data_IF_540485919812
#
_entry.id   IF_540485919812
#
_cell.length_a   1.000
_cell.length_b   1.000
_cell.length_c   1.000
_cell.angle_alpha   90.00
_cell.angle_beta   90.00
_cell.angle_gamma   90.00
#
_symmetry.space_group_name_H-M   'P 1'
#
loop_
_entity.id
_entity.type
_entity.pdbx_description
1 polymer ?
#
# COMPACT_ATOMS: atom_id res chain seq x y z
N UNK A 1 -10.02 -13.23 3.34
CA UNK A 1 -10.45 -11.73 2.39
C UNK A 1 -8.84 -11.15 2.16
N UNK A 2 -8.68 -11.62 1.17
CA UNK A 2 -7.17 -11.36 1.23
C UNK A 2 -6.87 -9.17 1.50
N UNK A 3 -6.10 -9.21 2.25
CA UNK A 3 -5.95 -8.19 2.77
C UNK A 3 -5.04 -7.15 1.56
N UNK A 4 -4.80 -7.21 0.60
CA UNK A 4 -4.06 -6.66 -0.33
C UNK A 4 -4.48 -7.20 -2.12
N UNK A 5 -5.55 -8.16 -1.88
CA UNK A 5 -6.33 -8.09 -3.54
C UNK A 5 -6.57 -6.40 -4.21
N UNK A 6 -5.43 -6.42 -5.29
CA UNK A 6 -5.68 -5.44 -5.62
C UNK A 6 -6.45 -5.88 -6.79
N UNK A 7 -7.91 -4.76 -7.08
CA UNK A 7 -8.84 -4.66 -8.17
C UNK A 7 -10.04 -4.22 -7.76
N UNK A 8 -10.64 -3.86 -8.42
CA UNK A 8 -11.98 -3.06 -8.21
C UNK A 8 -12.98 -4.00 -8.54
N UNK A 9 -13.76 -4.41 -6.97
CA UNK A 9 -15.28 -5.21 -7.88
C UNK A 9 -15.40 -4.48 -8.29
N UNK A 10 -15.95 -5.28 -9.87
CA UNK A 10 -16.71 -4.49 -11.13
C UNK A 10 -17.79 -4.70 -10.40
N UNK A 11 -18.40 -6.33 -9.93
CA UNK A 11 -19.48 -6.83 -9.51
C UNK A 11 -19.34 -7.14 -8.37
N UNK A 12 -20.58 -7.47 -7.11
CA UNK A 12 -20.70 -7.53 -5.96
C UNK A 12 -22.21 -8.19 -6.03
N UNK A 13 -22.31 -9.08 -5.31
CA UNK A 13 -23.32 -10.23 -5.00
C UNK A 13 -23.74 -9.55 -3.38
N UNK A 14 -24.52 -8.73 -3.08
CA UNK A 14 -24.56 -8.33 -1.68
C UNK A 14 -26.44 -9.07 -1.78
N UNK A 15 -26.08 -9.88 -0.43
CA UNK A 15 -27.79 -10.81 -0.16
C UNK A 15 -28.24 -11.35 -1.51
N UNK A 16 -27.94 -11.63 -2.19
CA UNK A 16 -28.07 -12.30 -3.43
C UNK A 16 -28.27 -12.00 -4.43
N UNK A 17 -28.25 -10.35 -4.49
CA UNK A 17 -28.52 -9.29 -5.72
C UNK A 17 -27.59 -8.40 -6.66
N UNK A 18 -27.36 -8.65 -7.86
CA UNK A 18 -25.90 -8.10 -8.41
C UNK A 18 -26.17 -6.56 -8.13
N UNK A 19 -24.84 -6.05 -7.79
CA UNK A 19 -24.56 -4.51 -7.68
C UNK A 19 -23.69 -4.52 -8.55
N UNK A 20 -23.48 -3.35 -9.50
CA UNK A 20 -22.46 -2.93 -10.43
C UNK A 20 -21.92 -2.10 -9.85
N UNK A 21 -20.62 -1.82 -10.32
CA UNK A 21 -19.82 -0.65 -9.52
C UNK A 21 -19.31 0.30 -10.68
N UNK A 22 -19.48 1.10 -10.93
CA UNK A 22 -19.43 2.56 -12.18
C UNK A 22 -18.55 3.10 -11.97
N UNK A 23 -17.43 3.86 -12.49
CA UNK A 23 -17.15 5.26 -12.63
C UNK A 23 -18.26 6.24 -12.69
N UNK A 24 -17.84 7.79 -11.93
CA UNK A 24 -18.93 8.73 -12.19
C UNK A 24 -19.23 8.85 -13.39
N UNK A 25 -17.72 8.83 -14.17
CA UNK A 25 -17.97 9.20 -15.26
C UNK A 25 -19.41 8.70 -16.69
N UNK A 26 -19.98 7.61 -16.23
CA UNK A 26 -20.76 7.06 -16.73
C UNK A 26 -22.15 7.24 -15.71
N UNK A 27 -22.17 8.14 -14.92
CA UNK A 27 -23.39 8.23 -14.40
C UNK A 27 -24.28 9.25 -15.62
N UNK A 28 -23.79 10.31 -16.17
CA UNK A 28 -25.00 10.73 -17.07
C UNK A 28 -24.92 9.70 -18.37
N UNK A 29 -24.95 8.73 -18.70
CA UNK A 29 -24.87 7.46 -19.60
C UNK A 29 -25.89 6.84 -18.99
N UNK A 30 -25.70 6.24 -18.03
CA UNK A 30 -26.47 5.24 -16.94
C UNK A 30 -27.97 6.16 -17.16
N UNK A 31 -28.13 7.28 -16.71
CA UNK A 31 -29.42 8.33 -16.33
C UNK A 31 -29.94 8.51 -17.90
N UNK A 32 -28.97 8.57 -18.89
CA UNK A 32 -29.97 8.94 -20.38
C UNK A 32 -30.37 7.62 -21.09
N UNK A 33 -29.42 6.58 -20.31
CA UNK A 33 -30.15 5.07 -20.76
C UNK A 33 -31.62 4.63 -20.18
N UNK A 34 -31.89 5.29 -18.69
CA UNK A 34 -32.98 4.62 -18.15
C UNK A 34 -34.09 5.46 -18.54
N UNK A 35 -33.33 6.76 -18.93
CA UNK A 35 -34.76 7.94 -19.61
C UNK A 35 -35.54 7.34 -21.53
N UNK A 36 -34.03 6.70 -21.88
CA UNK A 36 -33.94 6.33 -22.86
C UNK A 36 -35.32 4.86 -22.98
N UNK A 37 -35.27 3.74 -21.73
CA UNK A 37 -35.80 2.78 -21.70
C UNK A 37 -37.53 3.85 -21.58
N UNK A 38 -37.28 4.35 -20.69
CA UNK A 38 -39.03 5.02 -20.33
C UNK A 38 -39.48 5.13 -21.49
N UNK A 39 -38.44 6.38 -22.31
CA UNK A 39 -39.10 6.85 -23.22
C UNK A 39 -39.32 5.30 -24.49
N UNK A 40 -39.01 4.66 -24.88
CA UNK A 40 -39.56 3.52 -25.45
C UNK A 40 -40.32 2.50 -25.21
N UNK A 41 -40.54 2.13 -23.83
CA UNK A 41 -41.63 1.64 -23.19
C UNK A 41 -42.80 2.71 -23.10
N UNK A 42 -42.75 3.63 -23.25
CA UNK A 42 -43.91 4.93 -23.25
C UNK A 42 -45.03 4.67 -24.61
N UNK A 43 -43.38 4.83 -25.91
CA UNK A 43 -43.97 4.68 -27.21
C UNK A 43 -44.25 2.90 -27.25
N UNK A 44 -43.55 2.05 -26.91
CA UNK A 44 -44.53 0.91 -27.61
C UNK A 44 -45.18 0.61 -26.34
N UNK A 45 -45.98 1.10 -25.62
CA UNK A 45 -47.15 1.31 -25.44
C UNK A 45 -48.50 1.83 -26.12
N UNK A 46 -47.76 2.48 -27.09
CA UNK A 46 -48.50 3.20 -28.02
C UNK A 46 -49.16 1.99 -29.58
N UNK A 47 -48.33 1.37 -29.70
CA UNK A 47 -48.67 0.01 -30.19
C UNK A 47 -49.41 -1.43 -29.77
N UNK A 48 -50.40 -1.14 -30.40
CA UNK A 48 -51.21 -2.80 -30.72
C UNK A 48 -50.52 -3.63 -30.65
N UNK A 49 -49.44 -4.18 -29.50
CA UNK A 49 -49.08 -6.03 -29.43
C UNK A 49 -49.65 -6.94 -28.93
N UNK A 50 -49.88 -8.28 -29.07
CA UNK A 50 -50.45 -8.91 -28.32
C UNK A 50 -50.23 -9.02 -26.93
N UNK A 51 -50.74 -9.02 -25.95
CA UNK A 51 -50.74 -9.01 -24.59
C UNK A 51 -49.81 -9.80 -23.94
N UNK A 52 -49.58 -11.20 -24.55
CA UNK A 52 -47.84 -11.97 -23.92
C UNK A 52 -46.38 -11.16 -24.35
N UNK A 53 -46.76 -10.75 -25.79
CA UNK A 53 -45.12 -9.78 -26.16
C UNK A 53 -45.38 -8.79 -25.54
N UNK A 54 -46.64 -7.91 -25.36
CA UNK A 54 -46.40 -6.83 -24.11
C UNK A 54 -46.03 -6.69 -22.82
N UNK A 55 -46.43 -7.41 -21.97
CA UNK A 55 -45.92 -8.28 -21.07
C UNK A 55 -44.54 -8.71 -21.18
N UNK A 56 -44.31 -9.74 -21.76
CA UNK A 56 -42.61 -10.08 -21.78
C UNK A 56 -41.62 -8.33 -21.73
N UNK A 57 -42.30 -7.86 -22.98
CA UNK A 57 -41.44 -6.59 -23.36
C UNK A 57 -41.09 -5.70 -21.59
N UNK A 58 -42.05 -5.40 -21.16
CA UNK A 58 -42.60 -4.61 -19.92
C UNK A 58 -41.90 -5.47 -18.76
N UNK A 59 -41.75 -6.60 -19.11
CA UNK A 59 -40.87 -7.52 -17.46
C UNK A 59 -39.64 -6.88 -17.98
N UNK A 60 -39.14 -7.57 -19.31
CA UNK A 60 -37.89 -7.13 -19.35
C UNK A 60 -37.20 -5.61 -19.38
N UNK A 61 -38.14 -4.67 -19.19
CA UNK A 61 -37.64 -2.99 -19.57
C UNK A 61 -37.79 -2.59 -17.76
N UNK A 62 -38.79 -3.49 -17.23
CA UNK A 62 -38.40 -2.76 -15.77
C UNK A 62 -37.12 -3.91 -15.18
N UNK A 63 -36.63 -5.26 -15.40
CA UNK A 63 -35.60 -5.46 -15.04
C UNK A 63 -34.61 -4.97 -15.32
N UNK A 64 -34.14 -4.26 -16.61
CA UNK A 64 -33.30 -3.06 -16.59
C UNK A 64 -33.12 -2.63 -16.17
N UNK A 65 -34.37 -1.66 -16.07
CA UNK A 65 -34.15 -0.36 -14.82
C UNK A 65 -33.92 -0.64 -13.78
N UNK A 66 -34.39 -1.59 -13.12
CA UNK A 66 -34.62 -2.40 -11.61
C UNK A 66 -32.88 -2.66 -11.34
N UNK A 67 -32.16 -3.23 -12.28
CA UNK A 67 -30.71 -3.67 -12.52
C UNK A 67 -29.69 -2.08 -12.57
N UNK A 68 -30.32 -1.08 -13.43
CA UNK A 68 -29.73 -0.36 -13.71
C UNK A 68 -29.88 1.14 -12.83
N UNK A 69 -31.12 1.19 -11.99
CA UNK A 69 -31.23 2.03 -10.53
C UNK A 69 -30.47 1.45 -9.56
N UNK A 70 -29.93 0.16 -9.14
CA UNK A 70 -28.79 -0.29 -8.38
C UNK A 70 -27.61 -0.38 -8.80
N UNK A 71 -27.02 0.38 -9.93
CA UNK A 71 -26.10 0.91 -10.03
C UNK A 71 -24.93 1.97 -8.91
N UNK A 72 -24.28 1.25 -7.90
CA UNK A 72 -23.58 2.01 -7.44
C UNK A 72 -22.41 3.27 -8.26
N UNK A 73 -22.34 4.00 -8.23
CA UNK A 73 -21.20 5.36 -8.58
C UNK A 73 -20.53 5.29 -7.41
N UNK A 74 -18.96 5.12 -7.98
CA UNK A 74 -18.06 5.58 -7.34
C UNK A 74 -17.67 7.00 -8.16
N UNK A 75 -16.70 7.19 -6.83
CA UNK A 75 -15.90 8.46 -7.19
C UNK A 75 -13.82 8.43 -7.19
N UNK A 76 -13.16 8.86 -7.16
CA UNK A 76 -11.63 8.52 -7.33
C UNK A 76 -11.13 9.57 -6.52
N UNK A 77 -10.18 9.52 -5.55
CA UNK A 77 -9.69 10.30 -5.29
C UNK A 77 -7.89 9.76 -5.25
N UNK A 78 -7.07 10.20 -5.66
CA UNK A 78 -5.51 10.02 -5.71
C UNK A 78 -4.79 10.41 -4.73
N UNK A 79 -4.27 9.75 -3.75
CA UNK A 79 -3.29 10.10 -2.67
C UNK A 79 -1.65 9.83 -3.00
N UNK A 80 -1.15 10.57 -2.96
CA UNK A 80 0.30 10.28 -3.54
C UNK A 80 1.61 10.53 -2.13
N UNK A 81 1.88 9.44 -1.71
CA UNK A 81 2.82 10.08 -0.38
C UNK A 81 4.00 10.28 -0.97
N UNK A 82 4.88 10.92 -0.20
CA UNK A 82 5.97 11.55 -0.23
C UNK A 82 7.23 10.39 -1.46
N UNK A 83 7.70 10.68 -2.23
CA UNK A 83 8.93 10.04 -2.60
C UNK A 83 9.84 10.59 -3.04
N UNK A 84 11.11 9.74 -2.87
CA UNK A 84 12.71 9.77 -3.39
C UNK A 84 12.49 9.57 -4.75
N UNK A 85 12.52 11.04 -5.21
CA UNK A 85 12.58 10.99 -6.60
C UNK A 85 13.61 10.59 -7.84
N UNK A 86 14.97 10.90 -6.72
CA UNK A 86 16.34 10.74 -7.58
C UNK A 86 16.97 9.50 -6.61
N UNK A 87 16.00 8.42 -6.57
CA UNK A 87 16.86 7.23 -6.08
C UNK A 87 17.59 6.15 -6.17
N UNK A 88 18.72 6.14 -5.93
CA UNK A 88 20.27 5.46 -5.79
C UNK A 88 20.05 4.31 -5.42
N UNK A 89 19.89 2.96 -5.65
CA UNK A 89 20.12 1.94 -5.01
C UNK A 89 21.49 1.84 -4.60
N UNK A 90 22.78 1.87 -5.40
CA UNK A 90 24.41 2.10 -4.60
C UNK A 90 24.24 2.88 -3.47
N UNK A 91 23.49 4.27 -2.95
CA UNK A 91 24.10 4.67 -1.95
C UNK A 91 23.39 4.19 -0.43
N UNK A 92 22.69 3.36 -0.31
CA UNK A 92 22.42 2.24 0.83
C UNK A 92 23.38 1.04 0.54
N UNK A 93 24.33 1.30 1.11
CA UNK A 93 25.61 0.52 1.76
C UNK A 93 25.33 -1.05 1.99
N UNK A 94 24.69 -0.83 3.24
CA UNK A 94 24.16 -1.85 4.35
C UNK A 94 23.03 -1.78 5.29
N UNK A 95 22.78 -2.57 5.83
CA UNK A 95 22.32 -2.54 7.26
C UNK A 95 22.82 -2.94 8.56
N UNK A 96 23.09 -1.97 9.18
CA UNK A 96 23.41 -2.14 10.94
C UNK A 96 22.58 -2.67 12.17
N UNK A 97 23.25 -3.50 12.90
CA UNK A 97 22.18 -3.42 14.32
C UNK A 97 23.28 -2.81 15.49
N UNK A 98 22.68 -1.77 15.83
CA UNK A 98 23.49 -1.48 17.18
C UNK A 98 22.94 -1.21 18.40
N UNK A 99 23.12 -2.08 19.57
CA UNK A 99 22.77 -2.09 20.76
C UNK A 99 22.99 -1.00 21.69
N UNK A 100 21.90 -0.22 22.05
CA UNK A 100 22.54 0.72 23.46
C UNK A 100 22.42 -0.17 24.75
N UNK A 101 23.67 -0.78 25.13
CA UNK A 101 23.99 -1.96 26.69
C UNK A 101 24.44 -3.24 26.09
N UNK A 102 23.97 -3.84 26.09
CA UNK A 102 24.22 -5.20 25.57
C UNK A 102 23.67 -5.57 25.14
N UNK A 103 24.30 -6.41 23.92
CA UNK A 103 23.85 -6.54 22.69
C UNK A 103 22.90 -7.85 22.66
N UNK A 104 22.66 -8.74 23.27
CA UNK A 104 22.25 -9.72 23.73
C UNK A 104 20.92 -9.56 24.94
N UNK A 105 21.09 -8.56 25.90
CA UNK A 105 19.77 -7.57 26.45
C UNK A 105 18.55 -7.88 26.09
N UNK A 106 17.19 -8.44 26.38
CA UNK A 106 16.13 -8.14 25.86
C UNK A 106 15.68 -6.11 26.11
N UNK A 107 16.43 -5.87 27.02
CA UNK A 107 16.13 -4.38 27.92
C UNK A 107 16.99 -3.52 26.74
N UNK A 108 17.90 -3.72 26.29
CA UNK A 108 18.77 -2.79 25.46
C UNK A 108 17.77 -2.23 24.61
N UNK A 109 18.00 -0.70 24.36
CA UNK A 109 17.29 -0.12 22.96
C UNK A 109 18.19 -0.90 21.53
N UNK A 110 17.13 -0.99 20.76
CA UNK A 110 17.77 -1.77 19.42
C UNK A 110 17.56 -0.53 18.75
N UNK A 111 18.78 -0.68 17.71
CA UNK A 111 18.91 0.38 16.38
C UNK A 111 19.61 -0.38 15.57
N UNK A 112 18.65 -0.16 14.42
CA UNK A 112 18.53 -0.49 13.16
C UNK A 112 19.31 0.70 12.44
N UNK A 113 20.80 0.83 11.82
CA UNK A 113 21.52 1.39 10.89
C UNK A 113 20.94 1.18 9.97
N UNK A 114 20.70 2.26 8.88
CA UNK A 114 20.26 2.31 7.34
C UNK A 114 21.78 3.33 6.78
N UNK A 115 22.90 2.51 6.57
CA UNK A 115 24.17 2.72 6.24
C UNK A 115 24.19 3.50 4.80
N UNK A 116 24.47 4.75 4.71
CA UNK A 116 24.71 5.27 3.62
C UNK A 116 25.50 5.90 2.70
N UNK A 117 26.24 6.02 1.62
CA UNK A 117 27.47 6.55 1.50
C UNK A 117 27.45 8.10 1.47
N UNK A 118 26.74 9.25 1.64
CA UNK A 118 26.62 10.24 1.82
C UNK A 118 25.58 11.22 2.69
N UNK A 119 26.02 11.87 3.54
CA UNK A 119 25.51 13.30 4.50
C UNK A 119 23.96 13.23 3.41
N UNK A 120 24.24 14.35 2.39
CA UNK A 120 23.11 14.40 1.70
C UNK A 120 21.95 13.71 1.20
N UNK A 121 22.46 12.23 0.59
CA UNK A 121 21.64 11.70 0.66
C UNK A 121 20.84 10.86 2.01
N UNK A 122 22.00 10.69 3.27
CA UNK A 122 21.14 10.01 4.40
C UNK A 122 19.51 11.36 4.63
N UNK A 123 20.19 12.46 4.25
CA UNK A 123 18.95 13.63 4.97
C UNK A 123 17.76 13.62 3.87
N UNK A 124 18.10 13.07 2.55
CA UNK A 124 16.99 13.29 1.69
C UNK A 124 16.16 11.73 2.07
N UNK A 125 16.96 11.04 2.34
CA UNK A 125 16.46 9.62 2.75
C UNK A 125 15.49 9.59 3.90
N UNK A 126 16.11 10.40 4.98
CA UNK A 126 15.15 10.41 6.23
C UNK A 126 14.34 11.10 6.04
N UNK A 127 14.61 12.37 5.60
CA UNK A 127 13.81 13.55 5.28
C UNK A 127 12.18 12.85 4.91
N UNK A 128 12.09 12.07 3.52
CA UNK A 128 11.11 10.88 3.03
C UNK A 128 10.44 10.26 4.09
N UNK A 129 11.53 9.59 5.00
CA UNK A 129 10.94 8.62 6.25
C UNK A 129 10.26 8.98 7.38
N UNK A 130 10.46 10.46 7.26
CA UNK A 130 10.08 11.23 8.63
C UNK A 130 8.20 12.02 8.14
N UNK A 131 8.43 11.96 6.53
CA UNK A 131 7.49 12.91 6.14
C UNK A 131 6.07 11.45 6.01
N UNK A 132 6.33 10.23 6.06
CA UNK A 132 5.91 9.21 6.03
C UNK A 132 5.29 8.55 7.71
N UNK A 133 5.87 8.76 8.87
CA UNK A 133 5.41 8.94 10.08
C UNK A 133 4.64 9.83 10.72
N UNK A 134 3.90 10.90 9.58
CA UNK A 134 3.36 12.13 10.72
C UNK A 134 3.97 13.29 11.18
N UNK A 135 3.37 14.08 11.34
CA UNK A 135 3.84 15.00 12.22
C UNK A 135 4.13 14.97 13.86
N UNK A 136 3.40 13.65 14.40
CA UNK A 136 3.36 13.99 15.56
C UNK A 136 4.48 12.42 15.92
N UNK A 137 5.43 12.60 16.23
CA UNK A 137 6.44 11.50 16.95
C UNK A 137 5.80 10.36 17.85
N UNK A 138 4.62 9.94 17.86
CA UNK A 138 4.09 8.84 18.42
C UNK A 138 2.85 8.43 18.33
N UNK A 139 2.90 8.39 16.48
CA UNK A 139 1.97 7.94 15.71
C UNK A 139 2.87 6.38 15.46
N UNK A 140 3.32 5.93 16.50
CA UNK A 140 3.57 4.50 16.09
C UNK A 140 2.97 3.56 15.53
N UNK A 141 3.73 3.08 14.27
CA UNK A 141 2.94 2.12 13.08
C UNK A 141 3.00 2.62 11.89
N UNK A 142 3.07 3.96 11.18
CA UNK A 142 3.10 4.40 9.89
C UNK A 142 3.85 3.89 9.08
N UNK A 143 4.81 3.78 9.81
CA UNK A 143 6.01 2.89 8.92
C UNK A 143 6.33 0.93 9.41
N UNK A 144 6.55 0.17 8.14
CA UNK A 144 6.73 -0.80 8.17
C UNK A 144 7.89 -1.38 7.80
N UNK A 145 8.86 -1.66 8.17
CA UNK A 145 10.24 -2.19 8.48
C UNK A 145 10.19 -4.24 8.42
N UNK A 146 10.25 -4.48 7.02
CA UNK A 146 10.17 -5.64 6.74
C UNK A 146 11.85 -6.30 6.04
N UNK A 147 12.07 -7.77 6.66
CA UNK A 147 12.75 -8.64 6.64
C UNK A 147 12.50 -9.85 5.83
N UNK A 148 12.75 -10.42 4.28
CA UNK A 148 12.71 -11.06 4.15
C UNK A 148 14.32 -12.24 3.46
N UNK A 149 13.87 -13.37 4.38
CA UNK A 149 15.44 -13.83 4.37
C UNK A 149 15.79 -15.54 3.43
N UNK A 150 16.10 -15.36 2.33
CA UNK A 150 16.13 -15.96 1.31
C UNK A 150 17.62 -16.49 0.94
N UNK A 151 17.88 -17.69 1.49
CA UNK A 151 19.43 -18.83 1.52
C UNK A 151 20.38 -17.62 1.47
N UNK A 152 21.70 -17.11 0.62
CA UNK A 152 23.00 -16.78 0.74
C UNK A 152 22.19 -15.07 0.66
N UNK A 153 20.93 -14.64 0.93
CA UNK A 153 20.24 -13.35 0.63
C UNK A 153 19.49 -13.23 1.75
N UNK A 154 19.26 -11.37 2.14
CA UNK A 154 18.36 -11.18 2.86
C UNK A 154 17.68 -9.67 2.51
N UNK A 155 16.32 -9.40 2.40
CA UNK A 155 15.67 -8.03 1.64
C UNK A 155 15.29 -7.63 2.89
N UNK A 156 15.70 -6.21 2.88
CA UNK A 156 15.15 -4.96 3.48
C UNK A 156 14.38 -4.35 3.06
N UNK A 157 12.86 -4.26 3.04
CA UNK A 157 11.96 -3.66 2.80
C UNK A 157 11.34 -2.73 4.10
N UNK A 158 11.05 -0.88 3.52
CA UNK A 158 10.30 0.14 4.23
C UNK A 158 9.72 0.42 3.44
N UNK A 159 8.29 0.82 3.85
CA UNK A 159 7.34 0.79 3.51
C UNK A 159 6.20 1.70 4.11
N UNK A 160 5.33 2.64 4.28
CA UNK A 160 4.16 3.07 5.04
C UNK A 160 3.42 1.92 5.08
N UNK A 161 2.63 1.90 6.08
CA UNK A 161 1.54 0.98 6.19
C UNK A 161 0.53 1.71 5.34
N UNK A 162 -0.58 0.64 4.39
CA UNK A 162 -1.62 1.30 4.06
C UNK A 162 -2.37 1.16 4.63
N UNK A 163 -2.88 0.40 5.76
CA UNK A 163 -3.79 0.79 6.86
C UNK A 163 -3.53 1.82 7.64
N UNK A 164 -1.91 2.69 7.79
CA UNK A 164 -1.81 4.02 8.41
C UNK A 164 -3.33 5.24 8.96
N UNK A 165 -3.81 5.52 10.47
CA UNK A 165 -4.32 6.29 10.80
C UNK A 165 -4.39 7.67 9.74
N UNK A 166 -2.98 8.21 9.65
CA UNK A 166 -2.92 9.53 8.52
C UNK A 166 -3.66 9.42 7.39
N UNK A 167 -3.65 8.58 6.69
CA UNK A 167 -4.29 7.90 5.87
C UNK A 167 -5.79 7.35 5.41
N UNK A 168 -6.27 7.45 6.51
CA UNK A 168 -7.77 6.80 6.87
C UNK A 168 -8.89 8.33 7.59
N UNK A 169 -7.30 9.12 7.96
CA UNK A 169 -7.90 10.79 8.47
C UNK A 169 -8.40 11.13 6.91
N UNK A 170 -6.81 11.53 5.97
CA UNK A 170 -7.24 12.33 4.81
C UNK A 170 -8.17 11.56 4.14
N UNK A 171 -8.28 10.34 3.81
CA UNK A 171 -9.58 9.74 3.16
C UNK A 171 -10.83 9.97 3.49
N UNK A 172 -11.09 10.01 5.15
CA UNK A 172 -12.37 10.64 5.43
C UNK A 172 -12.58 12.40 5.34
N UNK A 173 -11.82 13.20 5.72
CA UNK A 173 -11.61 14.50 5.24
C UNK A 173 -12.42 14.36 3.50
N UNK A 174 -11.67 13.69 2.91
CA UNK A 174 -12.00 14.28 1.10
C UNK A 174 -13.26 13.48 1.48
N UNK A 175 -14.17 12.57 1.93
CA UNK A 175 -15.56 12.07 1.99
C UNK A 175 -16.15 13.32 2.49
N UNK A 176 -15.77 13.69 3.68
CA UNK A 176 -16.55 14.72 4.04
C UNK A 176 -16.83 16.05 3.58
N UNK A 177 -15.56 16.57 3.01
CA UNK A 177 -15.43 17.91 1.88
C UNK A 177 -16.85 17.46 0.55
N UNK A 178 -16.48 16.20 0.07
CA UNK A 178 -17.20 16.11 -0.84
C UNK A 178 -18.42 15.78 -1.07
N UNK A 179 -19.22 15.48 0.39
CA UNK A 179 -20.38 14.78 0.77
C UNK A 179 -21.35 15.03 0.30
N UNK A 180 -21.65 16.61 -0.33
CA UNK A 180 -23.05 17.39 -0.61
C UNK A 180 -22.86 16.99 -1.90
N UNK A 181 -21.42 16.98 -2.78
CA UNK A 181 -21.68 17.12 -4.42
C UNK A 181 -21.64 15.47 -4.98
N UNK A 182 -20.92 14.68 -3.93
CA UNK A 182 -20.83 13.04 -4.42
C UNK A 182 -22.04 12.29 -3.34
N UNK A 183 -23.05 12.82 -3.24
CA UNK A 183 -24.35 12.20 -2.73
C UNK A 183 -25.05 11.08 -3.04
N UNK A 184 -24.70 9.78 -2.90
CA UNK A 184 -24.94 8.42 -2.97
C UNK A 184 -24.23 7.97 -3.97
N UNK A 185 -22.69 8.44 -4.09
CA UNK A 185 -21.39 7.70 -4.38
C UNK A 185 -20.52 7.10 -3.33
N UNK A 186 -19.81 6.29 -3.51
CA UNK A 186 -19.29 5.49 -2.74
C UNK A 186 -17.59 6.41 -3.34
N UNK A 187 -17.13 6.39 -2.56
CA UNK A 187 -15.46 6.89 -2.24
C UNK A 187 -14.39 5.86 -2.78
N UNK A 188 -13.93 5.40 -3.66
CA UNK A 188 -12.66 5.05 -4.05
C UNK A 188 -11.16 5.89 -3.70
N UNK A 189 -10.35 5.81 -2.38
CA UNK A 189 -9.39 6.04 -2.57
C UNK A 189 -8.40 5.35 -3.20
N UNK A 190 -7.64 6.09 -3.97
CA UNK A 190 -6.27 5.26 -4.70
C UNK A 190 -5.24 6.25 -3.71
N UNK A 191 -3.80 4.98 -3.58
CA UNK A 191 -2.99 5.28 -2.66
C UNK A 191 -1.84 5.08 -4.02
N UNK A 192 -0.94 5.69 -4.09
CA UNK A 192 0.74 5.74 -4.55
C UNK A 192 1.86 6.01 -3.98
N UNK A 193 2.28 4.75 -3.39
CA UNK A 193 3.09 4.75 -2.24
C UNK A 193 4.37 4.14 -3.07
N UNK A 194 5.90 4.87 -2.60
CA UNK A 194 7.18 3.93 -2.81
C UNK A 194 7.44 3.16 -1.78
N UNK A 195 7.97 2.25 -2.27
CA UNK A 195 8.57 0.67 -1.26
C UNK A 195 10.66 0.89 -1.89
N UNK A 196 10.68 0.85 -0.44
CA UNK A 196 12.50 0.97 -0.49
C UNK A 196 12.58 -0.77 -0.40
N UNK A 197 13.50 -1.31 -1.29
CA UNK A 197 14.12 -2.37 -1.06
C UNK A 197 15.54 -2.64 -1.54
N UNK A 198 16.37 -2.94 -0.39
CA UNK A 198 17.32 -3.64 -1.03
C UNK A 198 17.78 -4.97 -0.57
N UNK A 199 18.73 -5.71 -1.70
CA UNK A 199 18.86 -7.16 -0.85
C UNK A 199 20.49 -7.42 -0.63
N UNK A 200 20.85 -7.81 0.77
CA UNK A 200 22.34 -7.79 1.02
C UNK A 200 22.67 -9.30 0.98
N UNK A 201 23.59 -10.08 1.33
CA UNK A 201 24.21 -10.82 1.06
C UNK A 201 24.26 -10.85 2.71
N UNK A 202 24.02 -12.65 2.80
CA UNK A 202 24.09 -13.00 4.18
C UNK A 202 25.46 -13.27 4.99
N UNK A 203 26.42 -13.59 3.74
CA UNK A 203 27.92 -13.47 4.05
C UNK A 203 28.76 -12.81 5.52
N UNK A 204 29.07 -12.83 6.78
CA UNK A 204 29.72 -12.29 7.78
C UNK A 204 29.33 -11.54 8.70
N UNK A 205 27.76 -12.86 9.37
CA UNK A 205 27.53 -12.15 10.41
C UNK A 205 26.26 -11.28 10.38
N UNK A 206 25.21 -12.33 10.85
CA UNK A 206 24.19 -12.17 10.25
C UNK A 206 23.29 -10.70 11.53
N UNK A 207 23.63 -9.77 11.16
CA UNK A 207 23.47 -8.77 12.61
C UNK A 207 21.76 -8.76 12.84
N UNK A 208 21.20 -9.12 11.80
CA UNK A 208 20.32 -9.13 11.71
C UNK A 208 19.37 -10.49 12.74
N UNK A 209 19.89 -11.37 12.49
CA UNK A 209 19.62 -12.99 13.61
C UNK A 209 19.52 -11.91 15.23
N UNK A 210 20.57 -11.79 15.24
CA UNK A 210 21.13 -10.89 16.90
C UNK A 210 19.80 -10.01 16.83
N UNK A 211 19.30 -9.14 16.02
CA UNK A 211 18.32 -8.14 16.55
C UNK A 211 16.92 -8.93 16.71
N UNK A 212 16.56 -9.89 15.82
CA UNK A 212 15.49 -10.66 15.77
C UNK A 212 15.55 -11.46 17.08
N UNK A 213 16.62 -12.18 17.54
CA UNK A 213 16.46 -12.49 18.72
C UNK A 213 16.20 -12.42 20.37
N UNK A 214 16.85 -11.30 20.47
CA UNK A 214 17.01 -9.88 20.82
C UNK A 214 15.63 -8.44 21.26
N UNK A 215 15.02 -8.17 20.17
CA UNK A 215 14.06 -7.46 19.98
C UNK A 215 13.04 -8.81 19.47
N UNK A 216 11.95 -9.23 20.70
CA UNK A 216 10.51 -9.32 20.45
C UNK A 216 8.97 -8.15 19.27
N UNK A 217 8.88 -9.22 18.77
CA UNK A 217 7.25 -8.52 17.61
C UNK A 217 6.87 -7.15 19.07
N UNK A 218 6.57 -5.76 18.74
CA UNK A 218 6.06 -5.21 19.18
C UNK A 218 6.84 -4.19 20.23
N UNK A 219 7.97 -5.17 20.40
CA UNK A 219 9.32 -4.23 20.97
C UNK A 219 9.69 -2.99 20.09
N UNK A 220 9.74 -1.76 21.01
CA UNK A 220 10.35 -0.47 19.95
C UNK A 220 11.80 -0.53 20.08
N UNK A 221 12.17 -0.12 18.92
CA UNK A 221 13.48 0.21 18.35
C UNK A 221 13.72 1.49 17.25
N UNK A 222 15.13 1.88 17.19
CA UNK A 222 15.55 2.87 16.82
C UNK A 222 15.81 2.75 15.03
N UNK A 223 14.97 3.45 14.06
CA UNK A 223 15.73 3.43 12.85
C UNK A 223 16.40 4.46 12.51
N UNK A 224 17.87 4.76 12.26
CA UNK A 224 18.99 5.33 12.47
C UNK A 224 19.36 5.67 11.36
N UNK A 225 20.34 6.95 10.78
CA UNK A 225 21.02 7.18 9.63
C UNK A 225 22.29 7.02 10.27
N UNK A 226 22.99 6.42 8.93
CA UNK A 226 24.65 5.77 9.35
C UNK A 226 25.14 6.36 7.79
N UNK A 227 26.55 6.92 7.72
CA UNK A 227 27.41 7.29 6.67
C UNK A 227 28.14 6.98 6.94
N UNK A 228 29.13 6.90 5.65
CA UNK A 228 30.62 6.01 5.60
C UNK A 228 31.46 7.07 5.97
N UNK A 229 32.08 6.69 6.93
CA UNK A 229 32.99 7.33 7.22
C UNK A 229 34.59 8.04 6.03
N UNK A 230 34.97 9.31 6.52
CA UNK A 230 35.69 10.09 5.36
C UNK A 230 36.76 9.07 4.42
N UNK A 231 37.06 7.93 5.85
CA UNK A 231 38.15 7.01 5.38
C UNK A 231 37.14 5.41 4.38
N UNK A 232 35.85 5.85 4.90
CA UNK A 232 34.97 4.79 4.04
C UNK A 232 34.78 3.47 4.51
N UNK A 233 35.58 2.95 5.53
CA UNK A 233 35.67 1.48 5.99
C UNK A 233 34.88 1.35 6.82
N UNK A 234 33.73 2.26 7.86
CA UNK A 234 32.74 2.17 9.31
C UNK A 234 31.89 3.06 9.07
N UNK A 235 30.50 2.33 9.30
CA UNK A 235 29.60 3.70 9.36
C UNK A 235 29.53 4.19 10.83
N UNK A 236 29.77 5.62 10.45
CA UNK A 236 29.37 6.28 11.53
C UNK A 236 27.87 6.83 11.55
N UNK A 237 27.41 7.78 13.05
CA UNK A 237 26.24 7.94 12.73
C UNK A 237 25.93 9.32 12.08
N UNK A 238 24.64 9.52 11.43
CA UNK A 238 24.64 10.93 10.54
C UNK A 238 24.54 12.08 11.65
N UNK A 239 24.91 12.90 11.14
CA UNK A 239 24.47 14.28 12.49
C UNK A 239 23.73 15.33 11.59
N UNK A 240 23.03 15.51 12.45
CA UNK A 240 21.99 16.50 12.03
C UNK A 240 20.64 15.94 11.90
N UNK A 241 20.68 14.61 11.87
CA UNK A 241 19.52 13.72 11.55
C UNK A 241 18.96 13.38 12.19
N UNK A 242 17.36 13.11 12.58
CA UNK A 242 16.81 12.86 13.66
C UNK A 242 16.33 11.63 13.17
N UNK A 243 16.28 10.54 13.88
CA UNK A 243 16.20 8.84 14.08
C UNK A 243 14.81 8.94 13.73
N UNK A 244 14.04 7.56 13.24
CA UNK A 244 12.66 6.93 13.27
C UNK A 244 12.49 6.31 14.24
N UNK A 245 11.62 6.21 14.76
CA UNK A 245 10.89 5.78 16.40
C UNK A 245 10.01 4.45 15.67
N UNK A 246 10.29 3.26 15.84
CA UNK A 246 9.55 1.83 15.08
C UNK A 246 9.18 1.07 15.77
N UNK A 247 8.05 0.40 15.91
CA UNK A 247 7.72 -0.50 17.01
C UNK A 247 6.92 -1.77 16.24
N UNK A 248 7.29 -1.96 14.88
CA UNK A 248 6.64 -2.92 14.35
C UNK A 248 7.82 -3.66 13.22
N UNK A 249 7.97 -4.69 13.40
CA UNK A 249 8.70 -5.16 12.03
C UNK A 249 8.00 -6.52 11.67
N UNK A 250 8.74 -7.18 10.64
CA UNK A 250 8.22 -8.35 10.30
C UNK A 250 9.51 -9.05 9.67
N UNK A 251 9.37 -10.40 9.78
CA UNK A 251 10.23 -10.95 9.58
C UNK A 251 10.11 -12.73 9.35
N UNK A 252 10.24 -12.61 7.76
CA UNK A 252 9.02 -14.02 6.62
C UNK A 252 10.57 -14.59 6.18
N UNK A 253 10.65 -15.84 5.55
CA UNK A 253 10.96 -16.30 4.30
C UNK A 253 10.06 -16.51 3.35
N UNK A 254 10.72 -16.79 2.15
CA UNK A 254 10.04 -16.53 0.96
C UNK A 254 8.50 -17.63 0.95
N UNK A 255 8.61 -18.96 1.44
CA UNK A 255 7.88 -19.75 1.51
C UNK A 255 6.49 -19.72 2.78
N UNK A 256 6.69 -18.45 3.49
CA UNK A 256 5.92 -18.11 4.47
C UNK A 256 4.84 -16.61 4.14
N UNK A 257 5.51 -16.22 3.26
CA UNK A 257 4.57 -14.97 2.51
C UNK A 257 3.34 -15.38 1.36
N UNK A 258 2.24 -14.98 1.94
CA UNK A 258 1.04 -15.25 1.23
C UNK A 258 0.30 -13.66 0.76
N UNK A 259 -0.67 -14.20 0.51
CA UNK A 259 -1.61 -13.02 -0.55
C UNK A 259 -1.81 -12.41 0.33
N UNK A 260 -1.80 -12.19 1.97
CA UNK A 260 -1.79 -11.32 3.01
C UNK A 260 -0.78 -10.69 3.50
N UNK A 261 0.10 -10.74 2.56
CA UNK A 261 1.30 -10.20 3.04
C UNK A 261 1.86 -9.03 1.76
N UNK A 262 2.12 -8.07 1.84
CA UNK A 262 2.64 -6.61 1.50
C UNK A 262 3.81 -6.94 0.53
N UNK A 263 4.62 -7.74 1.32
CA UNK A 263 6.19 -8.17 0.57
C UNK A 263 5.90 -9.40 -0.60
N UNK A 264 4.90 -10.41 -0.43
CA UNK A 264 4.37 -11.33 -1.29
C UNK A 264 4.83 -10.76 -3.20
N UNK A 265 4.13 -9.72 -2.97
CA UNK A 265 3.94 -9.09 -4.44
C UNK A 265 4.60 -8.32 -4.55
N UNK A 266 5.65 -8.10 -3.84
CA UNK A 266 6.91 -7.44 -4.58
C UNK A 266 8.05 -7.84 -4.59
N UNK A 267 8.24 -9.64 -3.81
CA UNK A 267 9.15 -10.63 -3.45
C UNK A 267 8.85 -11.50 -4.84
N UNK A 268 7.88 -11.43 -5.56
CA UNK A 268 7.42 -12.33 -7.15
C UNK A 268 8.13 -10.82 -7.86
N UNK A 269 7.63 -10.16 -8.23
CA UNK A 269 8.89 -8.84 -9.34
C UNK A 269 10.49 -9.64 -8.94
N UNK A 270 11.12 -9.87 -7.48
CA UNK A 270 12.27 -9.63 -7.83
C UNK A 270 12.68 -11.12 -8.38
N UNK A 271 12.21 -12.41 -7.82
CA UNK A 271 12.03 -13.60 -8.26
C UNK A 271 12.08 -13.73 -9.96
N UNK A 272 10.96 -12.90 -10.46
CA UNK A 272 10.54 -12.75 -12.22
C UNK A 272 11.70 -12.14 -12.93
N UNK A 273 12.45 -10.99 -12.07
CA UNK A 273 14.01 -10.50 -12.67
C UNK A 273 15.13 -11.49 -12.65
N UNK A 274 15.10 -11.83 -11.44
CA UNK A 274 16.24 -13.08 -11.41
C UNK A 274 15.88 -14.25 -12.39
N UNK A 275 14.92 -14.57 -12.80
CA UNK A 275 14.61 -15.96 -13.98
C UNK A 275 15.17 -15.18 -15.05
N UNK A 276 14.83 -13.83 -15.56
CA UNK A 276 14.55 -13.13 -16.69
C UNK A 276 16.70 -12.95 -16.50
N UNK A 277 17.57 -12.77 -15.74
CA UNK A 277 18.74 -12.51 -15.45
C UNK A 277 19.91 -13.89 -15.99
N UNK A 278 18.82 -15.20 -16.23
CA UNK A 278 19.26 -16.27 -15.80
C UNK A 278 19.25 -17.21 -17.53
N UNK A 279 18.27 -16.13 -18.18
CA UNK A 279 18.26 -16.79 -19.81
C UNK A 279 18.83 -15.68 -21.07
N UNK A 280 19.77 -14.86 -20.59
CA UNK A 280 20.37 -13.64 -20.95
C UNK A 280 22.20 -13.63 -21.30
#
# INVERSE_FOLDING_TARGET
MGKYKWGKKRFDMQGGLPRLYLSEKHENIVKWMIRVFAGVGVLLSIFTFEWYVGLAIAVVLFLVDWFLERTLFYYSSVHISDMIVDYEPDQWVATVVVSVGHPQDPKSTKIIGIWLKTQEYAEKYFSVLHSWTGREDKEQGDLRLSFVVDEDMYYVFIYCDPERESLKFTTKNIEDEYKAEKHGKEHFPLIVQQVLCKGFETTNGFALGMFLDSNPPGKEFILAPYISSPNGQEPIPAEGIDPVYMSSYKFKIPDQLDDDDFEFYHWQRIVERKSIGKNA
#
